data_IF_844126978616
#
_entry.id   IF_844126978616
#
_cell.length_a   1.000
_cell.length_b   1.000
_cell.length_c   1.000
_cell.angle_alpha   90.00
_cell.angle_beta   90.00
_cell.angle_gamma   90.00
#
_symmetry.space_group_name_H-M   'P 1'
#
loop_
_entity.id
_entity.type
_entity.pdbx_description
1 polymer ?
#
# COMPACT_ATOMS: atom_id res chain seq x y z
N UNK A 1 32.95 0.63 -8.23
CA UNK A 1 31.78 1.08 -7.53
C UNK A 1 32.12 1.11 -6.06
N UNK A 2 32.76 2.12 -5.58
CA UNK A 2 32.85 1.98 -3.50
C UNK A 2 31.47 2.05 -3.11
N UNK A 3 31.66 0.96 -2.18
CA UNK A 3 30.82 0.67 -1.71
C UNK A 3 30.91 0.90 0.26
N UNK A 4 30.84 2.78 0.21
CA UNK A 4 30.74 2.93 1.58
C UNK A 4 30.57 2.50 2.58
N UNK A 5 31.09 2.26 3.96
CA UNK A 5 30.84 1.90 4.61
C UNK A 5 29.57 2.51 5.79
N UNK A 6 29.42 3.61 5.79
CA UNK A 6 29.17 4.79 6.40
C UNK A 6 28.24 6.02 5.21
N UNK A 7 26.99 6.59 5.78
CA UNK A 7 26.78 7.54 5.37
C UNK A 7 27.05 8.64 5.08
N UNK A 8 27.30 9.57 4.00
CA UNK A 8 28.19 10.79 3.57
C UNK A 8 27.08 12.10 3.04
N UNK A 9 27.03 13.06 3.29
CA UNK A 9 26.16 13.79 3.23
C UNK A 9 26.42 13.70 1.12
N UNK A 10 25.42 13.11 0.48
CA UNK A 10 24.90 13.53 -1.16
C UNK A 10 23.99 14.58 -1.75
N UNK A 11 23.95 14.01 -2.72
CA UNK A 11 22.54 15.21 -3.61
C UNK A 11 21.66 14.26 -3.89
N UNK A 12 21.23 12.92 -3.47
CA UNK A 12 20.62 12.06 -3.51
C UNK A 12 20.67 10.61 -2.98
N UNK A 13 20.20 10.43 -1.87
CA UNK A 13 20.30 9.41 -0.82
C UNK A 13 18.99 7.93 -1.52
N UNK A 14 20.01 7.08 -2.57
CA UNK A 14 18.51 5.83 -2.88
C UNK A 14 18.25 5.01 -1.76
N UNK A 15 17.11 4.62 -1.17
CA UNK A 15 16.80 3.42 -0.10
C UNK A 15 16.18 2.26 -0.58
N UNK A 16 16.25 1.22 -0.27
CA UNK A 16 15.21 0.03 -0.75
C UNK A 16 14.57 0.08 0.79
N UNK A 17 13.32 0.75 0.41
CA UNK A 17 12.55 0.81 2.35
C UNK A 17 12.92 2.05 3.25
N UNK A 18 12.66 2.15 4.41
CA UNK A 18 12.78 3.40 4.83
C UNK A 18 13.23 2.71 6.67
N UNK A 19 14.16 1.28 6.59
CA UNK A 19 15.18 1.01 7.63
C UNK A 19 16.27 1.72 8.13
N UNK A 20 16.28 2.43 6.79
CA UNK A 20 18.08 3.37 7.11
C UNK A 20 17.39 4.68 7.44
N UNK A 21 16.69 4.98 8.74
CA UNK A 21 16.16 5.83 9.13
C UNK A 21 16.75 7.03 9.87
N UNK A 22 18.07 6.70 10.29
CA UNK A 22 18.98 7.70 10.93
C UNK A 22 19.80 8.43 9.49
N UNK A 23 20.13 7.72 8.63
CA UNK A 23 21.09 7.90 7.49
C UNK A 23 19.06 8.72 6.41
N UNK A 24 18.28 8.20 6.62
CA UNK A 24 17.48 9.09 5.90
C UNK A 24 17.39 10.73 6.25
N UNK A 25 16.99 10.69 7.97
CA UNK A 25 16.91 11.89 8.84
C UNK A 25 17.89 12.85 8.51
N UNK A 26 19.43 11.88 8.11
CA UNK A 26 20.46 12.79 8.44
C UNK A 26 20.69 13.86 6.94
N UNK A 27 20.17 12.75 5.91
CA UNK A 27 20.35 13.58 4.85
C UNK A 27 18.90 14.44 4.43
N UNK A 28 18.05 14.33 4.65
CA UNK A 28 16.91 15.49 5.15
C UNK A 28 17.10 16.50 5.39
N UNK A 29 17.84 16.67 7.04
CA UNK A 29 18.88 17.41 7.71
C UNK A 29 19.45 18.27 6.92
N UNK A 30 20.34 17.77 5.92
CA UNK A 30 21.54 18.19 5.36
C UNK A 30 20.66 19.21 3.89
N UNK A 31 19.81 19.27 3.90
CA UNK A 31 18.27 19.85 2.47
C UNK A 31 19.00 18.71 1.51
N UNK A 32 19.68 17.67 1.19
CA UNK A 32 19.81 16.75 0.35
C UNK A 32 18.49 15.67 0.21
N UNK A 33 18.61 15.04 -1.03
CA UNK A 33 17.04 14.63 -1.64
C UNK A 33 17.09 12.80 -1.19
N UNK A 34 16.18 12.85 -0.69
CA UNK A 34 15.65 11.07 -0.34
C UNK A 34 14.69 10.54 -1.45
N UNK A 35 15.27 9.18 -2.48
CA UNK A 35 14.28 8.60 -3.22
C UNK A 35 14.43 7.14 -2.23
N UNK A 36 13.35 6.51 -2.18
CA UNK A 36 12.57 5.44 -1.43
C UNK A 36 11.89 4.41 -2.64
N UNK A 37 12.87 3.42 -2.87
CA UNK A 37 12.16 2.65 -3.74
C UNK A 37 11.70 1.07 -3.04
N UNK A 38 10.48 0.46 -3.80
CA UNK A 38 10.17 -0.60 -2.91
C UNK A 38 9.33 -1.30 -3.69
N UNK A 39 8.68 -2.76 -3.99
CA UNK A 39 7.97 -3.41 -4.75
C UNK A 39 6.85 -2.38 -5.02
N UNK A 40 6.38 -2.86 -6.33
CA UNK A 40 5.05 -2.52 -6.77
C UNK A 40 4.10 -2.49 -6.05
N UNK A 41 2.76 -2.10 -6.37
CA UNK A 41 1.10 -1.80 -5.78
C UNK A 41 0.58 -2.84 -6.77
N UNK A 42 0.91 -2.38 -8.00
CA UNK A 42 -0.20 -2.94 -9.39
C UNK A 42 0.76 -4.05 -9.85
N UNK A 43 -0.40 -5.39 -10.62
CA UNK A 43 0.14 -6.23 -11.09
C UNK A 43 1.33 -7.29 -10.20
N UNK A 44 2.22 -7.55 -10.91
CA UNK A 44 3.29 -8.41 -10.34
C UNK A 44 4.35 -7.86 -9.24
N UNK A 45 3.84 -7.31 -8.42
CA UNK A 45 5.09 -6.92 -7.32
C UNK A 45 6.57 -7.05 -7.15
N UNK A 46 6.73 -8.32 -8.10
CA UNK A 46 8.51 -8.44 -7.85
C UNK A 46 8.81 -8.28 -9.52
N UNK A 47 7.94 -7.99 -10.16
CA UNK A 47 8.28 -6.71 -11.62
C UNK A 47 8.67 -5.25 -11.37
N UNK A 48 7.71 -5.03 -10.94
CA UNK A 48 8.08 -2.95 -10.67
C UNK A 48 8.19 -3.25 -9.28
N UNK A 49 8.43 -1.90 -9.33
CA UNK A 49 9.68 -1.29 -8.31
C UNK A 49 8.96 0.44 -8.80
N UNK A 50 8.46 0.30 -7.20
CA UNK A 50 7.90 1.99 -6.87
C UNK A 50 9.02 2.88 -6.72
N UNK A 51 9.35 4.16 -7.25
CA UNK A 51 9.52 4.86 -6.74
C UNK A 51 8.97 6.43 -6.06
N UNK A 52 9.49 6.46 -4.84
CA UNK A 52 8.88 8.27 -4.12
C UNK A 52 10.01 8.80 -3.38
N UNK A 53 10.03 9.73 -3.14
CA UNK A 53 10.74 11.04 -2.56
C UNK A 53 10.30 11.21 -1.26
N UNK A 54 11.21 12.00 -0.76
CA UNK A 54 11.00 12.52 0.79
C UNK A 54 11.04 11.86 1.98
N UNK A 55 11.52 10.63 1.85
CA UNK A 55 12.08 9.61 2.32
C UNK A 55 10.77 9.00 3.49
N UNK A 56 9.45 9.29 3.21
CA UNK A 56 7.93 8.28 3.12
C UNK A 56 8.31 6.83 2.49
N UNK A 57 7.58 6.22 3.21
CA UNK A 57 6.82 4.90 2.93
C UNK A 57 5.48 4.77 2.32
N UNK A 58 5.57 4.23 1.16
CA UNK A 58 4.17 4.12 0.72
C UNK A 58 3.05 5.47 0.73
N UNK A 59 2.01 5.78 1.43
CA UNK A 59 0.97 6.46 0.78
C UNK A 59 1.32 7.54 1.86
N UNK A 60 2.59 7.79 2.71
CA UNK A 60 3.67 8.90 3.24
C UNK A 60 4.34 9.26 2.12
N UNK A 61 4.64 8.40 0.67
CA UNK A 61 5.91 9.08 0.05
C UNK A 61 5.27 10.24 -1.20
N UNK A 62 6.25 10.56 -1.55
CA UNK A 62 6.48 11.72 -2.22
C UNK A 62 6.45 11.48 -3.74
N UNK A 63 5.31 11.50 -4.41
CA UNK A 63 5.67 10.78 -5.77
C UNK A 63 5.33 11.48 -6.76
N UNK A 64 6.48 12.05 -7.79
CA UNK A 64 6.79 12.48 -8.89
C UNK A 64 6.29 12.15 -10.01
N UNK A 65 6.00 13.33 -11.39
CA UNK A 65 5.54 12.48 -12.58
C UNK A 65 4.01 12.07 -12.57
N UNK A 66 2.92 11.76 -12.01
CA UNK A 66 2.08 11.20 -12.08
C UNK A 66 1.34 11.80 -12.45
N UNK A 67 0.41 11.02 -13.77
CA UNK A 67 -0.68 11.34 -14.49
C UNK A 67 -2.13 11.27 -14.43
N UNK A 68 -3.04 11.83 -14.72
CA UNK A 68 -4.54 11.03 -14.57
C UNK A 68 -4.86 10.42 -15.52
N UNK A 69 -3.81 10.18 -16.78
CA UNK A 69 -4.31 9.82 -18.20
C UNK A 69 -4.08 8.12 -17.81
N UNK A 70 -5.57 7.20 -18.29
CA UNK A 70 -5.68 5.95 -17.65
C UNK A 70 -4.77 5.01 -18.77
N UNK A 71 -3.92 5.55 -19.71
CA UNK A 71 -3.32 4.88 -20.86
C UNK A 71 -2.37 3.80 -20.32
N UNK A 72 -1.21 4.32 -19.63
CA UNK A 72 -0.40 3.41 -18.61
C UNK A 72 -0.82 2.50 -17.65
N UNK A 73 -2.24 2.60 -17.23
CA UNK A 73 -2.65 1.92 -16.30
C UNK A 73 -3.34 0.42 -17.41
N UNK A 74 -4.24 0.94 -18.44
CA UNK A 74 -4.73 -0.39 -18.84
C UNK A 74 -3.80 -0.88 -19.90
N UNK A 75 -2.75 -0.30 -20.34
CA UNK A 75 -1.81 -1.41 -21.21
C UNK A 75 -1.24 -2.13 -19.94
N UNK A 76 -0.57 -1.89 -18.63
CA UNK A 76 0.12 -2.56 -18.39
C UNK A 76 -0.60 -3.42 -17.22
N UNK A 77 -2.07 -3.04 -16.33
CA UNK A 77 -2.54 -3.70 -15.95
C UNK A 77 -3.93 -4.00 -15.69
N UNK A 78 -4.84 -3.48 -17.42
CA UNK A 78 -5.88 -3.72 -17.96
C UNK A 78 -6.98 -2.88 -16.87
N UNK A 79 -8.29 -3.10 -17.46
CA UNK A 79 -9.60 -2.19 -16.73
C UNK A 79 -9.33 -2.37 -15.37
N UNK A 80 -10.33 -1.09 -14.87
CA UNK A 80 -11.13 -2.13 -13.27
C UNK A 80 -12.13 -2.58 -13.19
N UNK A 81 -12.27 -3.57 -12.83
CA UNK A 81 -13.43 -4.10 -12.35
C UNK A 81 -14.44 -3.14 -11.72
N UNK A 82 -15.86 -2.90 -12.58
CA UNK A 82 -16.83 -2.81 -11.59
C UNK A 82 -16.76 -3.24 -9.92
N UNK A 83 -17.15 -1.91 -9.77
CA UNK A 83 -17.84 -2.25 -7.99
C UNK A 83 -18.68 -3.42 -7.55
N UNK A 84 -18.28 -4.19 -6.81
CA UNK A 84 -19.30 -5.56 -6.88
C UNK A 84 -20.21 -4.97 -5.54
N UNK A 85 -21.39 -4.96 -5.75
CA UNK A 85 -22.41 -4.67 -4.74
C UNK A 85 -23.06 -6.44 -4.13
N UNK A 86 -22.31 -7.24 -3.32
CA UNK A 86 -22.54 -8.11 -2.99
C UNK A 86 -22.56 -8.26 -1.49
N UNK A 87 -24.10 -8.84 -0.94
CA UNK A 87 -23.83 -9.62 0.15
C UNK A 87 -22.67 -10.80 0.82
N UNK A 88 -22.12 -10.60 1.73
CA UNK A 88 -20.97 -11.40 2.00
C UNK A 88 -20.16 -10.83 3.54
N UNK A 89 -18.90 -11.53 3.92
CA UNK A 89 -18.44 -11.15 5.00
C UNK A 89 -17.34 -10.10 5.20
N UNK A 90 -17.36 -8.86 5.96
CA UNK A 90 -16.30 -8.25 5.98
C UNK A 90 -15.39 -8.96 6.55
N UNK A 91 -14.24 -8.66 5.47
CA UNK A 91 -12.82 -9.55 5.82
C UNK A 91 -11.84 -8.27 6.29
N UNK A 92 -11.09 -8.55 7.55
CA UNK A 92 -9.31 -8.38 8.33
C UNK A 92 -8.67 -8.99 7.59
N UNK A 93 -7.57 -8.11 7.01
CA UNK A 93 -6.59 -8.64 6.61
C UNK A 93 -5.41 -8.60 7.36
N UNK A 94 -4.55 -8.88 7.87
CA UNK A 94 -3.68 -9.25 8.84
C UNK A 94 -2.49 -8.81 8.18
N UNK A 95 -1.56 -7.99 8.79
CA UNK A 95 -0.22 -7.81 8.49
C UNK A 95 1.05 -8.07 9.57
N UNK A 96 2.09 -8.41 8.33
CA UNK A 96 3.21 -8.75 9.56
C UNK A 96 3.86 -8.41 10.59
N UNK A 97 3.75 -8.38 12.15
CA UNK A 97 4.36 -7.92 13.14
C UNK A 97 5.57 -7.26 12.69
N UNK A 98 5.76 -6.51 12.89
CA UNK A 98 7.26 -5.08 12.88
C UNK A 98 7.27 -5.20 11.35
N UNK A 99 6.42 -5.16 10.66
CA UNK A 99 6.49 -4.10 9.42
C UNK A 99 6.55 -2.76 9.67
N UNK A 100 7.56 -1.85 8.68
CA UNK A 100 7.85 -0.84 9.01
C UNK A 100 6.17 -0.22 8.45
N UNK A 101 5.46 -0.45 7.51
CA UNK A 101 4.22 -0.13 7.62
C UNK A 101 3.26 0.30 8.37
N UNK A 102 4.08 -0.51 9.36
CA UNK A 102 2.97 -0.38 10.83
C UNK A 102 3.44 0.57 11.78
N UNK A 103 4.71 1.48 11.43
CA UNK A 103 5.03 2.72 12.93
C UNK A 103 4.36 3.43 12.85
N UNK A 104 3.50 3.68 12.66
CA UNK A 104 2.10 4.79 13.08
C UNK A 104 0.94 3.56 14.07
N UNK A 105 1.13 2.61 14.15
CA UNK A 105 0.00 1.30 15.27
C UNK A 105 0.15 2.33 16.38
N UNK A 106 -0.90 2.63 16.83
CA UNK A 106 -0.59 3.41 18.84
C UNK A 106 -0.62 2.31 19.53
N UNK A 107 -0.68 1.10 19.09
CA UNK A 107 -0.90 -0.18 20.01
C UNK A 107 -0.61 -1.52 19.28
N UNK A 108 -1.34 -2.17 20.04
CA UNK A 108 -0.69 -3.88 19.19
C UNK A 108 -1.66 -3.78 17.97
N UNK A 109 -1.05 -4.71 17.20
CA UNK A 109 -2.12 -5.05 15.73
C UNK A 109 -3.10 -5.74 16.32
N UNK A 110 -2.82 -7.34 17.11
CA UNK A 110 -3.61 -7.65 17.68
C UNK A 110 -4.80 -6.92 18.60
N UNK A 111 -4.57 -5.91 19.16
CA UNK A 111 -5.47 -5.12 19.99
C UNK A 111 -6.63 -4.33 18.67
N UNK A 112 -5.46 -4.30 17.53
CA UNK A 112 -6.61 -3.78 16.92
C UNK A 112 -7.56 -4.33 16.10
N UNK A 113 -6.64 -5.66 15.47
CA UNK A 113 -7.72 -6.55 14.87
C UNK A 113 -8.93 -6.61 15.76
N UNK A 114 -8.39 -7.14 17.19
CA UNK A 114 -9.98 -7.31 17.84
C UNK A 114 -11.10 -5.95 18.10
N UNK A 115 -10.27 -4.95 18.23
CA UNK A 115 -11.45 -3.73 18.38
C UNK A 115 -12.00 -3.73 16.94
N UNK A 116 -11.45 -4.02 15.83
CA UNK A 116 -12.22 -3.86 14.59
C UNK A 116 -13.13 -4.62 14.12
N UNK A 117 -13.20 -6.12 14.57
CA UNK A 117 -13.66 -7.29 14.45
C UNK A 117 -14.76 -7.32 15.88
N UNK A 118 -14.76 -6.43 16.83
CA UNK A 118 -16.10 -6.16 17.93
C UNK A 118 -16.87 -4.88 16.99
N UNK A 119 -16.65 -3.89 16.00
CA UNK A 119 -16.91 -2.75 15.72
C UNK A 119 -17.74 -3.49 15.05
N UNK A 120 -17.36 -4.00 13.93
CA UNK A 120 -18.32 -4.96 12.44
C UNK A 120 -19.05 -5.44 13.11
N UNK A 121 -18.98 -6.46 13.90
CA UNK A 121 -20.32 -7.71 14.14
C UNK A 121 -20.87 -6.73 14.92
N UNK A 122 -20.99 -5.47 15.76
CA UNK A 122 -21.98 -4.69 16.57
C UNK A 122 -22.79 -4.14 15.39
N UNK A 123 -22.26 -3.91 14.33
CA UNK A 123 -23.09 -3.47 13.13
C UNK A 123 -23.75 -4.29 12.42
N UNK A 124 -23.97 -5.47 12.87
CA UNK A 124 -24.20 -7.28 12.18
C UNK A 124 -23.62 -7.80 11.08
N UNK A 125 -22.16 -7.48 10.60
CA UNK A 125 -21.56 -8.06 9.82
C UNK A 125 -21.08 -9.14 10.54
N UNK A 126 -20.89 -10.48 8.97
CA UNK A 126 -20.41 -11.58 9.37
C UNK A 126 -19.00 -11.19 9.30
N UNK A 127 -17.92 -11.52 10.23
CA UNK A 127 -16.41 -11.53 10.05
C UNK A 127 -15.63 -12.23 9.97
N UNK A 128 -14.65 -12.54 8.94
CA UNK A 128 -13.69 -13.11 8.86
C UNK A 128 -12.29 -12.44 9.11
N UNK A 129 -11.07 -12.94 9.62
CA UNK A 129 -9.60 -12.77 9.48
C UNK A 129 -8.81 -13.64 8.69
N UNK A 130 -8.41 -12.83 7.79
CA UNK A 130 -7.08 -13.24 6.57
C UNK A 130 -5.47 -13.29 6.96
N UNK A 131 -4.98 -13.78 7.84
CA UNK A 131 -3.56 -13.93 8.51
C UNK A 131 -2.87 -13.78 7.41
N UNK A 132 -1.57 -13.14 7.29
CA UNK A 132 -0.53 -12.76 6.25
C UNK A 132 -0.07 -14.17 6.29
N UNK A 133 0.60 -14.33 4.53
CA UNK A 133 0.74 -15.61 4.38
C UNK A 133 2.13 -15.85 4.89
N UNK A 134 3.23 -14.53 4.67
CA UNK A 134 4.46 -14.72 5.83
C UNK A 134 4.40 -14.56 7.20
N UNK A 135 3.06 -13.59 7.69
CA UNK A 135 3.04 -13.77 9.43
C UNK A 135 3.41 -14.99 10.04
N UNK A 136 2.13 -16.09 8.59
CA UNK A 136 2.07 -17.75 9.10
C UNK A 136 3.12 -18.45 9.13
N UNK A 137 4.04 -18.49 8.73
CA UNK A 137 5.52 -18.68 7.55
C UNK A 137 6.31 -18.59 8.95
N UNK A 138 6.32 -17.25 9.32
CA UNK A 138 7.00 -16.82 10.66
C UNK A 138 6.24 -17.41 11.90
N UNK A 139 5.44 -18.14 12.26
CA UNK A 139 4.75 -18.33 13.27
C UNK A 139 3.94 -17.19 13.91
N UNK A 140 3.63 -16.15 13.49
CA UNK A 140 3.01 -15.25 13.93
C UNK A 140 1.65 -14.22 13.03
N UNK A 141 1.05 -15.64 12.31
CA UNK A 141 -0.04 -15.67 11.42
C UNK A 141 -1.18 -14.88 12.10
N UNK A 142 -1.46 -14.97 13.41
CA UNK A 142 -2.31 -14.30 14.24
C UNK A 142 -4.02 -14.91 14.63
N UNK A 143 -5.13 -14.91 15.60
CA UNK A 143 -5.96 -15.30 15.32
C UNK A 143 -6.73 -14.52 16.33
N UNK A 144 -8.16 -14.13 16.26
CA UNK A 144 -9.16 -13.10 16.39
C UNK A 144 -10.15 -14.00 17.28
N UNK A 145 -10.63 -14.36 18.66
CA UNK A 145 -11.34 -14.89 19.66
C UNK A 145 -12.86 -14.71 18.51
N UNK A 146 -13.08 -15.60 18.42
CA UNK A 146 -14.58 -15.79 18.03
C UNK A 146 -14.64 -15.55 16.56
N UNK A 147 -13.67 -15.57 15.51
CA UNK A 147 -13.75 -14.95 14.04
C UNK A 147 -13.22 -16.20 13.49
N UNK A 148 -13.80 -16.34 12.24
CA UNK A 148 -13.50 -17.24 11.43
C UNK A 148 -12.07 -16.95 10.94
N UNK A 149 -11.14 -17.56 11.28
CA UNK A 149 -9.40 -17.25 10.50
C UNK A 149 -9.67 -18.42 9.13
N UNK A 150 -9.61 -17.29 7.71
CA UNK A 150 -9.85 -18.13 6.61
C UNK A 150 -8.32 -17.70 5.83
N UNK A 151 -8.41 -18.54 5.14
CA UNK A 151 -6.96 -19.32 4.62
C UNK A 151 -6.91 -19.03 2.61
N UNK A 152 -5.69 -19.93 1.95
CA UNK A 152 -5.72 -19.52 0.91
C UNK A 152 -5.16 -18.29 0.04
N UNK A 153 -5.62 -18.81 -1.21
CA UNK A 153 -5.13 -17.72 -2.23
C UNK A 153 -6.15 -16.22 -2.05
N UNK A 154 -5.44 -14.96 -2.08
CA UNK A 154 -6.05 -13.67 -1.57
C UNK A 154 -7.62 -13.46 -3.04
N UNK A 155 -7.65 -13.75 -3.85
CA UNK A 155 -8.50 -14.02 -4.95
C UNK A 155 -9.77 -14.72 -4.11
N UNK A 156 -9.83 -15.35 -3.80
CA UNK A 156 -10.59 -16.57 -3.08
C UNK A 156 -11.44 -15.90 -1.98
N UNK A 157 -10.36 -15.08 -1.32
CA UNK A 157 -11.14 -14.59 -0.12
C UNK A 157 -11.59 -12.89 -0.51
N UNK A 158 -11.46 -12.70 -1.46
CA UNK A 158 -11.84 -11.27 -2.19
C UNK A 158 -13.19 -11.79 -2.52
N UNK A 159 -13.57 -12.55 -3.26
CA UNK A 159 -14.56 -13.41 -4.03
C UNK A 159 -15.72 -13.92 -2.96
N UNK A 160 -15.53 -13.65 -1.54
CA UNK A 160 -16.43 -14.50 -0.36
C UNK A 160 -17.31 -12.54 0.15
N UNK A 161 -16.35 -11.63 0.20
CA UNK A 161 -16.31 -10.57 1.04
C UNK A 161 -17.24 -9.14 0.41
N UNK A 162 -17.66 -9.05 1.07
CA UNK A 162 -18.84 -7.48 1.19
C UNK A 162 -17.68 -6.68 0.97
N UNK A 163 -16.40 -6.25 1.91
CA UNK A 163 -15.28 -5.13 1.70
C UNK A 163 -14.55 -6.03 2.63
N UNK A 164 -12.96 -4.65 2.34
CA UNK A 164 -11.76 -5.65 3.31
C UNK A 164 -11.98 -4.65 4.17
N UNK A 165 -11.04 -4.66 5.50
CA UNK A 165 -10.37 -4.09 6.56
C UNK A 165 -9.48 -4.48 6.67
N UNK A 166 -8.00 -3.35 6.14
CA UNK A 166 -6.54 -3.24 6.76
C UNK A 166 -6.62 -2.22 7.54
N UNK A 167 -5.14 -1.93 8.09
CA UNK A 167 -4.61 -0.96 8.67
C UNK A 167 -4.21 -0.25 7.44
N UNK A 168 -2.80 -0.91 6.12
CA UNK A 168 -2.57 -0.23 5.49
C UNK A 168 -1.91 -1.06 4.53
N UNK A 169 -2.58 -2.19 4.16
CA UNK A 169 -1.93 -3.55 3.29
C UNK A 169 -2.28 -3.00 1.70
N UNK A 170 -1.42 -3.24 0.70
CA UNK A 170 -1.51 -3.37 -0.35
C UNK A 170 -2.21 -4.01 -0.88
N UNK A 171 -3.21 -5.13 0.06
CA UNK A 171 -4.32 -5.74 -0.03
C UNK A 171 -5.66 -4.80 -0.40
N UNK A 172 -5.58 -3.54 0.10
CA UNK A 172 -6.55 -3.08 -0.43
C UNK A 172 -7.03 -2.42 -1.59
N UNK A 173 -5.25 -2.06 -2.33
CA UNK A 173 -5.22 -1.60 -3.38
C UNK A 173 -5.94 -3.21 -4.66
N UNK A 174 -5.20 -4.51 -4.54
CA UNK A 174 -5.65 -5.21 -5.08
C UNK A 174 -7.28 -5.50 -4.55
N UNK A 175 -8.01 -5.58 -3.79
CA UNK A 175 -9.12 -5.24 -3.38
C UNK A 175 -10.22 -4.34 -4.01
N UNK A 176 -9.17 -3.20 -3.80
CA UNK A 176 -10.41 -1.79 -5.08
C UNK A 176 -10.03 -2.28 -6.49
N UNK A 177 -8.78 -2.47 -7.46
CA UNK A 177 -9.19 -2.95 -8.18
C UNK A 177 -9.89 -4.01 -8.49
N UNK A 178 -9.99 -5.29 -7.59
CA UNK A 178 -11.20 -6.14 -8.22
C UNK A 178 -12.04 -6.00 -7.68
N UNK A 179 -12.47 -4.54 -7.70
CA UNK A 179 -14.28 -4.39 -7.19
C UNK A 179 -14.39 -4.17 -5.84
N UNK A 180 -13.59 -4.61 -5.04
CA UNK A 180 -14.37 -4.49 -3.71
C UNK A 180 -13.77 -3.66 -2.91
N UNK A 181 -15.13 -2.91 -2.39
CA UNK A 181 -14.38 -1.88 -1.30
C UNK A 181 -14.03 -2.66 -0.14
N UNK A 182 -13.29 -1.15 0.45
CA UNK A 182 -12.26 -1.34 1.52
C UNK A 182 -12.34 -0.31 2.26
N UNK A 183 -11.91 -0.49 3.38
CA UNK A 183 -11.06 0.44 4.41
C UNK A 183 -10.08 0.62 4.71
N UNK A 184 -9.14 1.36 4.65
CA UNK A 184 -7.89 1.61 5.20
C UNK A 184 -8.00 2.26 6.44
N UNK A 185 -7.30 2.07 7.86
CA UNK A 185 -7.39 2.65 8.69
C UNK A 185 -6.24 3.54 8.82
N UNK A 186 -5.22 3.65 7.99
CA UNK A 186 -3.91 4.63 8.09
C UNK A 186 -3.24 4.97 6.73
N UNK A 187 -3.18 6.45 6.89
CA UNK A 187 -3.25 7.02 5.41
C UNK A 187 -1.67 6.83 4.54
N UNK A 188 -1.15 6.16 5.37
CA UNK A 188 0.45 4.81 4.84
C UNK A 188 -0.61 3.68 3.56
N UNK A 189 -1.71 3.69 3.59
CA UNK A 189 -2.46 2.57 2.33
C UNK A 189 -2.22 3.51 1.30
N UNK A 190 -2.02 2.83 0.25
CA UNK A 190 -2.26 3.36 -1.35
C UNK A 190 -3.22 3.23 -2.16
N UNK A 191 -4.07 2.67 -1.17
CA UNK A 191 -6.03 3.00 -1.50
C UNK A 191 -6.14 4.21 -0.61
N UNK A 192 -5.96 4.77 0.57
CA UNK A 192 -6.42 6.18 1.04
C UNK A 192 -7.27 6.45 0.19
N UNK A 193 -7.36 7.36 -0.72
CA UNK A 193 -8.03 8.20 -1.58
C UNK A 193 -9.11 7.41 -1.74
N UNK A 194 -9.66 6.25 -1.88
CA UNK A 194 -10.54 5.59 -2.70
C UNK A 194 -11.16 4.51 -1.63
N UNK A 195 -10.59 4.75 -0.47
CA UNK A 195 -11.84 3.74 0.48
C UNK A 195 -11.61 4.54 1.66
N UNK A 196 -13.27 3.36 2.51
CA UNK A 196 -13.00 4.39 4.14
C UNK A 196 -12.03 4.18 4.85
N UNK A 197 -12.51 5.11 6.07
CA UNK A 197 -11.57 5.41 7.08
C UNK A 197 -11.72 4.94 8.43
N UNK A 198 -12.97 4.71 8.94
CA UNK A 198 -13.95 3.91 9.86
C UNK A 198 -14.05 2.15 9.43
N UNK A 199 -13.86 1.49 10.62
CA UNK A 199 -14.99 0.09 10.33
C UNK A 199 -16.31 0.14 10.34
N UNK A 200 -16.81 -0.43 8.82
CA UNK A 200 -18.10 -0.40 8.06
C UNK A 200 -18.52 0.86 7.54
N UNK A 201 -17.39 2.01 7.39
CA UNK A 201 -17.76 2.99 6.28
C UNK A 201 -17.28 2.23 4.42
N UNK A 202 -17.95 1.59 3.99
CA UNK A 202 -18.08 1.45 2.59
C UNK A 202 -18.38 2.66 1.56
N UNK A 203 -17.40 2.74 1.30
CA UNK A 203 -17.48 3.76 0.05
C UNK A 203 -17.22 3.00 -1.47
N UNK A 204 -17.33 3.94 -2.28
CA UNK A 204 -17.49 3.36 -3.63
C UNK A 204 -17.25 4.32 -4.89
N UNK A 205 -16.29 5.30 -4.48
CA UNK A 205 -16.29 6.25 -5.57
C UNK A 205 -15.83 5.79 -6.90
N UNK A 206 -15.59 6.88 -7.75
CA UNK A 206 -14.80 6.99 -9.16
C UNK A 206 -13.09 6.67 -8.94
N UNK A 207 -12.47 5.83 -9.50
CA UNK A 207 -11.57 5.45 -9.12
C UNK A 207 -10.23 5.57 -10.22
N UNK A 208 -11.05 6.05 -11.30
CA UNK A 208 -10.18 5.61 -13.03
C UNK A 208 -8.70 5.79 -12.67
N UNK A 209 -9.05 7.53 -11.97
CA UNK A 209 -7.63 8.86 -11.74
C UNK A 209 -6.54 8.14 -10.75
N UNK A 210 -7.42 7.26 -9.81
CA UNK A 210 -6.75 7.20 -8.29
C UNK A 210 -5.46 5.94 -9.32
N UNK A 211 -6.15 4.98 -9.90
CA UNK A 211 -5.35 4.08 -10.67
C UNK A 211 -4.57 3.86 -11.69
N UNK A 212 -4.74 5.13 -12.56
CA UNK A 212 -4.18 6.35 -13.12
C UNK A 212 -2.46 6.37 -12.79
N UNK A 213 -2.75 7.42 -11.72
CA UNK A 213 -1.96 7.71 -10.93
C UNK A 213 -0.76 6.88 -10.39
N UNK A 214 -1.39 5.91 -9.67
CA UNK A 214 -0.66 4.62 -9.24
C UNK A 214 -0.08 3.98 -10.11
N UNK A 215 -0.49 3.69 -11.33
CA UNK A 215 0.45 3.08 -12.41
C UNK A 215 1.92 3.89 -12.64
N UNK A 216 1.86 5.15 -12.55
CA UNK A 216 2.91 6.16 -12.45
C UNK A 216 3.82 6.23 -11.76
N UNK A 217 3.84 5.45 -10.40
CA UNK A 217 4.64 5.35 -9.11
C UNK A 217 5.17 4.46 -9.21
N UNK A 218 5.17 3.66 -10.24
CA UNK A 218 5.93 1.99 -10.58
C UNK A 218 6.60 2.07 -11.70
N UNK A 219 7.83 1.43 -11.72
CA UNK A 219 8.27 1.09 -13.00
C UNK A 219 9.10 -0.38 -12.94
N UNK A 220 8.89 -0.29 -14.06
CA UNK A 220 9.92 -1.97 -14.85
C UNK A 220 11.36 -1.79 -14.29
N UNK A 221 12.05 -2.96 -14.08
CA UNK A 221 13.73 -2.53 -13.98
C UNK A 221 14.45 -2.22 -15.72
N UNK A 222 13.86 -2.58 -16.80
CA UNK A 222 14.04 -1.75 -18.04
C UNK A 222 13.96 -0.43 -18.48
N UNK A 223 12.67 0.11 -17.68
CA UNK A 223 12.40 1.31 -17.57
C UNK A 223 13.39 2.08 -16.64
N UNK A 224 13.78 1.71 -15.76
CA UNK A 224 14.50 2.26 -14.96
C UNK A 224 16.41 1.87 -15.68
N UNK A 225 16.65 1.50 -16.11
CA UNK A 225 18.04 1.19 -16.94
C UNK A 225 18.33 1.96 -18.00
N UNK A 226 16.92 1.69 -18.94
CA UNK A 226 16.55 3.03 -19.72
C UNK A 226 16.88 4.48 -19.97
N UNK A 227 16.61 5.14 -18.21
CA UNK A 227 16.52 6.69 -17.64
C UNK A 227 15.02 7.04 -18.25
N UNK A 228 14.26 6.43 -18.84
CA UNK A 228 12.87 6.62 -18.59
C UNK A 228 12.00 6.97 -17.15
N UNK A 229 12.49 6.31 -16.16
CA UNK A 229 12.19 6.14 -15.31
C UNK A 229 12.43 8.06 -14.52
N UNK A 230 13.57 8.00 -14.79
CA UNK A 230 14.24 9.16 -14.17
C UNK A 230 13.44 10.64 -14.78
N UNK A 231 13.38 10.53 -16.41
CA UNK A 231 12.62 11.12 -17.47
C UNK A 231 10.92 11.31 -16.39
N UNK A 232 10.49 10.38 -16.21
CA UNK A 232 9.26 11.02 -15.22
C UNK A 232 9.69 11.35 -14.47
N UNK A 233 10.20 11.21 -13.04
CA UNK A 233 10.34 11.25 -11.60
C UNK A 233 10.79 12.80 -11.44
N UNK A 234 11.53 12.81 -12.48
CA UNK A 234 12.74 14.27 -12.61
C UNK A 234 12.01 15.55 -12.65
N UNK A 235 10.85 15.58 -13.25
CA UNK A 235 10.45 16.31 -13.73
C UNK A 235 9.19 17.03 -12.19
N UNK A 236 10.40 18.23 -11.83
CA UNK A 236 9.81 19.15 -11.04
C UNK A 236 8.72 19.83 -11.39
N UNK A 237 7.27 19.39 -10.99
CA UNK A 237 6.33 20.49 -11.51
C UNK A 237 6.68 21.75 -10.53
N UNK A 238 6.95 23.35 -10.42
CA UNK A 238 7.16 24.21 -9.97
C UNK A 238 5.71 24.25 -9.49
N UNK A 239 5.71 24.88 -7.61
CA UNK A 239 4.40 24.76 -6.85
C UNK A 239 3.74 25.72 -7.91
N UNK A 240 2.67 26.14 -8.13
CA UNK A 240 2.05 27.33 -8.41
C UNK A 240 2.34 28.21 -7.46
N UNK A 241 2.50 29.08 -7.53
CA UNK A 241 2.54 30.43 -6.71
C UNK A 241 1.26 30.79 -5.73
#
# INVERSE_FOLDING_TARGET
MEVASQWEPCDLLVCWGVRRAVEIQAQKSSGGEVCILERGYLGDRFKWTSVSFGGGLNGRGEFRGTRADPGRFHEHFGPLKPWRRKEGYALIIGQVPGDMSLRSIGGSLGGWYRETAMRLKATGHDVRFRPHPEAVKRGAGGSIAGVQTIGGDLQSSLDGASHVVTWNSNTAVEAVIAGVPAVSMDIGSMAWAVTGHEPGEVVTPDRLEWAARLAWKQFTMAEMASGYCWDVVGQRIEAAA
#
